data_IF_254509011597
#
_entry.id   IF_254509011597
#
_cell.length_a   1.000
_cell.length_b   1.000
_cell.length_c   1.000
_cell.angle_alpha   90.00
_cell.angle_beta   90.00
_cell.angle_gamma   90.00
#
_symmetry.space_group_name_H-M   'P 1'
#
loop_
_entity.id
_entity.type
_entity.pdbx_description
1 polymer ?
#
# COMPACT_ATOMS: atom_id res chain seq x y z
N UNK A 1 -3.16 -0.84 19.37
CA UNK A 1 -4.39 -1.04 20.32
C UNK A 1 -4.93 -1.96 19.74
N UNK A 2 -5.52 -3.26 20.80
CA UNK A 2 -6.61 -4.38 20.41
C UNK A 2 -7.28 -3.90 20.05
N UNK A 3 -8.13 -3.78 18.51
CA UNK A 3 -9.02 -3.99 17.76
C UNK A 3 -10.02 -4.23 18.77
N UNK A 4 -10.93 -3.79 19.65
CA UNK A 4 -12.44 -4.76 20.70
C UNK A 4 -13.23 -4.96 19.32
N UNK A 5 -13.77 -6.20 19.21
CA UNK A 5 -14.96 -6.42 18.00
C UNK A 5 -15.60 -5.33 17.62
N UNK A 6 -16.04 -4.89 17.31
CA UNK A 6 -17.29 -3.73 16.75
C UNK A 6 -18.53 -4.29 17.29
N UNK A 7 -19.11 -3.92 18.47
CA UNK A 7 -20.54 -4.01 18.46
C UNK A 7 -22.02 -4.75 17.86
N UNK A 8 -21.54 -4.02 16.51
CA UNK A 8 -22.23 -4.67 15.13
C UNK A 8 -22.37 -5.80 14.63
N UNK A 9 -20.89 -6.59 15.32
CA UNK A 9 -20.64 -8.08 14.79
C UNK A 9 -21.11 -8.66 15.81
N UNK A 10 -21.08 -8.80 17.05
CA UNK A 10 -21.70 -9.23 18.38
C UNK A 10 -23.39 -9.37 18.11
N UNK A 11 -23.85 -8.63 17.78
CA UNK A 11 -25.23 -8.15 17.85
C UNK A 11 -25.60 -9.26 16.45
N UNK A 12 -24.78 -8.94 15.35
CA UNK A 12 -25.34 -10.07 14.54
C UNK A 12 -24.99 -11.95 14.79
N UNK A 13 -23.90 -11.79 15.89
CA UNK A 13 -24.14 -13.55 16.02
C UNK A 13 -25.05 -13.74 17.19
N UNK A 14 -26.02 -12.63 18.15
CA UNK A 14 -26.51 -13.11 19.24
C UNK A 14 -27.48 -14.15 18.73
N UNK A 15 -28.26 -14.17 17.66
CA UNK A 15 -28.90 -14.65 16.92
C UNK A 15 -28.51 -16.50 16.99
N UNK A 16 -27.62 -16.84 16.75
CA UNK A 16 -27.15 -18.43 16.77
C UNK A 16 -27.56 -19.03 18.05
N UNK A 17 -27.85 -20.46 17.63
CA UNK A 17 -28.12 -21.30 18.66
C UNK A 17 -26.88 -22.12 19.81
N UNK A 18 -25.49 -21.63 19.79
CA UNK A 18 -24.45 -21.64 20.77
C UNK A 18 -23.50 -21.17 19.89
N UNK A 19 -22.71 -20.85 21.35
CA UNK A 19 -21.46 -20.03 21.59
C UNK A 19 -20.56 -20.06 20.74
N UNK A 20 -20.42 -21.88 20.20
CA UNK A 20 -19.42 -21.61 18.96
C UNK A 20 -20.08 -21.61 17.63
N UNK A 21 -21.40 -21.10 17.52
CA UNK A 21 -22.09 -20.97 16.02
C UNK A 21 -21.59 -18.98 16.03
N UNK A 22 -21.89 -18.86 17.06
CA UNK A 22 -22.00 -17.25 17.40
C UNK A 22 -20.04 -17.17 17.00
N UNK A 23 -19.10 -17.67 17.50
CA UNK A 23 -17.97 -17.26 17.03
C UNK A 23 -17.43 -17.33 16.00
N UNK A 24 -18.06 -18.64 15.51
CA UNK A 24 -17.72 -18.69 13.55
C UNK A 24 -18.06 -17.63 13.15
N UNK A 25 -19.65 -17.24 13.32
CA UNK A 25 -20.05 -15.97 12.57
C UNK A 25 -18.99 -15.14 12.59
N UNK A 26 -18.96 -14.28 13.38
CA UNK A 26 -17.89 -12.94 14.19
C UNK A 26 -16.73 -13.45 13.37
N UNK A 27 -15.99 -14.64 13.32
CA UNK A 27 -14.59 -14.78 12.96
C UNK A 27 -15.13 -14.76 10.96
N UNK A 28 -15.70 -15.16 10.71
CA UNK A 28 -16.02 -15.24 8.78
C UNK A 28 -16.59 -13.63 8.46
N UNK A 29 -17.26 -12.92 9.20
CA UNK A 29 -17.54 -11.98 9.00
C UNK A 29 -15.97 -10.59 9.23
N UNK A 30 -15.38 -10.84 10.31
CA UNK A 30 -14.33 -10.34 9.98
C UNK A 30 -13.54 -10.10 9.71
N UNK A 31 -13.29 -11.89 8.84
CA UNK A 31 -11.86 -12.60 8.11
C UNK A 31 -12.63 -11.86 6.28
N UNK A 32 -14.03 -11.40 6.40
CA UNK A 32 -14.36 -11.27 4.86
C UNK A 32 -14.74 -9.50 4.98
N UNK A 33 -15.08 -9.22 5.86
CA UNK A 33 -14.25 -7.41 5.97
C UNK A 33 -12.66 -7.06 5.70
N UNK A 34 -11.70 -8.18 6.47
CA UNK A 34 -10.54 -7.90 6.24
C UNK A 34 -9.68 -7.81 4.79
N UNK A 35 -10.45 -9.14 4.20
CA UNK A 35 -10.39 -9.56 2.86
C UNK A 35 -10.67 -8.67 1.68
N UNK A 36 -12.08 -7.78 1.99
CA UNK A 36 -12.78 -6.74 1.20
C UNK A 36 -11.55 -5.47 1.34
N UNK A 37 -10.83 -4.89 2.50
CA UNK A 37 -10.25 -4.25 2.62
C UNK A 37 -8.95 -4.12 2.27
N UNK A 38 -8.10 -5.59 2.45
CA UNK A 38 -7.49 -5.74 1.47
C UNK A 38 -6.90 -5.48 -0.49
N UNK A 39 -8.47 -5.95 -0.54
CA UNK A 39 -8.68 -5.43 -2.24
C UNK A 39 -8.73 -4.22 -2.55
N UNK A 40 -9.41 -3.40 -1.67
CA UNK A 40 -9.58 -2.33 -1.39
C UNK A 40 -8.42 -0.79 -1.93
N UNK A 41 -7.06 -1.70 -0.85
CA UNK A 41 -6.13 -1.17 -0.34
C UNK A 41 -5.43 -1.23 -1.47
N UNK A 42 -5.59 -2.57 -1.79
CA UNK A 42 -4.20 -2.71 -3.30
C UNK A 42 -4.72 -2.14 -4.52
N UNK A 43 -6.04 -2.01 -4.29
CA UNK A 43 -6.80 -1.50 -6.10
C UNK A 43 -6.37 0.70 -6.25
N UNK A 44 -6.36 0.78 -4.49
CA UNK A 44 -5.45 2.46 -4.38
C UNK A 44 -4.62 2.39 -4.38
N UNK A 45 -3.53 1.51 -3.80
CA UNK A 45 -2.25 1.35 -4.12
C UNK A 45 -1.90 1.78 -5.95
N UNK A 46 -2.65 0.85 -6.68
CA UNK A 46 -2.31 0.52 -7.95
C UNK A 46 -2.96 1.36 -8.74
N UNK A 47 -4.07 2.26 -8.66
CA UNK A 47 -4.69 3.67 -9.04
C UNK A 47 -3.97 4.75 -8.85
N UNK A 48 -3.32 4.66 -7.37
CA UNK A 48 -2.39 5.71 -7.07
C UNK A 48 -1.75 6.63 -8.26
N UNK A 49 -2.00 7.82 -8.78
CA UNK A 49 -1.28 8.55 -9.80
C UNK A 49 -0.86 10.16 -9.13
N UNK A 50 0.17 10.17 -9.61
CA UNK A 50 0.81 11.91 -9.37
C UNK A 50 0.70 12.82 -10.50
N UNK A 51 -0.61 13.63 -10.30
CA UNK A 51 -0.56 14.67 -11.37
C UNK A 51 0.59 15.46 -11.87
N UNK A 52 0.68 15.70 -13.23
CA UNK A 52 1.96 16.80 -13.87
C UNK A 52 2.20 17.64 -13.14
N UNK A 53 1.61 18.17 -12.68
CA UNK A 53 1.81 19.30 -11.23
C UNK A 53 2.07 19.41 -9.98
N UNK A 54 1.50 17.64 -9.11
CA UNK A 54 0.78 17.19 -8.20
C UNK A 54 2.36 17.56 -7.59
N UNK A 55 2.26 17.29 -6.01
CA UNK A 55 3.29 17.06 -5.13
C UNK A 55 3.42 15.95 -4.82
N UNK A 56 4.97 15.49 -5.33
CA UNK A 56 5.86 14.21 -5.11
C UNK A 56 5.82 14.18 -3.75
N UNK A 57 6.34 15.10 -2.97
CA UNK A 57 6.54 14.63 -1.03
C UNK A 57 5.27 13.94 -1.01
N UNK A 58 3.96 14.55 -0.98
CA UNK A 58 2.80 13.70 -0.68
C UNK A 58 2.38 12.62 -1.10
N UNK A 59 2.09 12.46 -2.47
CA UNK A 59 2.23 11.62 -3.28
C UNK A 59 3.13 10.02 -2.83
N UNK A 60 4.40 10.55 -2.47
CA UNK A 60 5.05 9.40 -2.01
C UNK A 60 4.88 8.67 -0.71
N UNK A 61 4.60 9.99 0.33
CA UNK A 61 4.07 9.82 1.35
C UNK A 61 2.68 8.50 1.68
N UNK A 62 2.08 9.46 0.39
CA UNK A 62 0.18 8.40 0.23
C UNK A 62 0.71 7.21 -0.02
N UNK A 63 1.56 6.74 -1.13
CA UNK A 63 2.23 5.40 -1.37
C UNK A 63 2.98 4.81 -0.31
N UNK A 64 3.78 5.10 0.64
CA UNK A 64 4.18 4.90 1.73
C UNK A 64 2.90 4.14 2.80
N UNK A 65 2.26 5.20 3.17
CA UNK A 65 0.83 5.30 4.07
C UNK A 65 -0.08 3.40 3.88
N UNK A 66 0.07 3.55 2.12
CA UNK A 66 -1.13 2.61 2.07
C UNK A 66 -0.36 1.38 1.33
N UNK A 67 0.95 0.93 1.53
CA UNK A 67 2.32 -0.01 1.96
C UNK A 67 2.32 -0.51 3.40
N UNK A 68 2.36 0.77 4.40
CA UNK A 68 2.03 0.13 5.52
C UNK A 68 0.65 -0.29 6.07
N UNK A 69 -0.14 -0.14 5.86
CA UNK A 69 -1.60 -0.53 5.79
C UNK A 69 -1.55 -1.97 5.23
N UNK A 70 -1.62 -2.03 4.30
CA UNK A 70 -1.90 -3.34 3.45
C UNK A 70 -0.26 -4.33 4.25
N UNK A 71 0.91 -3.77 4.93
CA UNK A 71 1.56 -4.67 6.04
C UNK A 71 1.06 -5.12 7.14
N UNK A 72 0.46 -4.27 7.60
CA UNK A 72 0.13 -4.43 8.84
C UNK A 72 -1.62 -4.88 8.96
N UNK A 73 -2.27 -5.83 7.99
CA UNK A 73 -3.19 -6.54 7.67
C UNK A 73 -2.74 -8.58 7.13
N UNK A 74 -1.16 -8.03 6.83
CA UNK A 74 -0.46 -9.41 6.56
C UNK A 74 -0.66 -9.39 4.56
N UNK A 75 -1.09 -8.16 4.06
CA UNK A 75 -1.08 -8.12 2.76
C UNK A 75 -0.20 -7.75 2.33
N UNK A 76 1.12 -7.79 2.77
CA UNK A 76 2.34 -6.95 1.93
C UNK A 76 2.37 -7.25 0.55
N UNK A 77 2.56 -5.98 -0.17
CA UNK A 77 2.95 -6.07 -1.67
C UNK A 77 4.19 -6.90 -2.53
N UNK A 78 5.25 -6.76 -1.36
CA UNK A 78 6.54 -7.07 -2.15
C UNK A 78 6.82 -5.72 -2.42
N UNK A 79 8.72 -6.08 -2.05
CA UNK A 79 9.56 -4.48 -2.69
C UNK A 79 9.66 -4.73 -4.02
N UNK A 80 10.04 -5.37 -4.61
CA UNK A 80 10.16 -5.33 -6.25
C UNK A 80 8.76 -4.88 -6.83
N UNK A 81 7.60 -5.52 -6.40
CA UNK A 81 6.15 -4.94 -6.93
C UNK A 81 5.74 -3.85 -6.75
N UNK A 82 6.21 -3.24 -5.72
CA UNK A 82 5.70 -1.97 -4.80
C UNK A 82 6.59 -1.24 -5.30
N UNK A 83 7.92 -1.10 -5.72
CA UNK A 83 8.58 -0.24 -6.08
C UNK A 83 8.18 -0.45 -7.96
N UNK A 84 7.85 -1.51 -8.47
CA UNK A 84 6.95 -1.16 -10.21
C UNK A 84 5.87 -0.13 -9.95
N UNK A 85 5.09 -0.59 -8.86
CA UNK A 85 3.94 0.71 -8.74
C UNK A 85 4.11 2.29 -8.39
N UNK A 86 5.03 2.43 -7.44
CA UNK A 86 5.56 3.13 -7.05
C UNK A 86 6.38 4.10 -8.02
N UNK A 87 7.31 3.79 -9.72
CA UNK A 87 7.37 4.13 -10.48
C UNK A 87 7.01 4.45 -11.69
N UNK A 88 5.78 3.17 -11.84
CA UNK A 88 4.78 3.65 -12.43
C UNK A 88 3.27 4.72 -11.89
N UNK A 89 3.65 5.12 -11.16
CA UNK A 89 2.63 6.11 -10.41
C UNK A 89 2.85 7.42 -10.95
N UNK A 90 4.15 7.70 -11.61
CA UNK A 90 4.81 8.73 -11.86
C UNK A 90 4.86 9.57 -12.93
N UNK A 91 4.03 10.76 -13.62
CA UNK A 91 3.47 10.90 -14.83
C UNK A 91 4.68 11.45 -15.67
N UNK A 92 4.55 11.42 -16.86
CA UNK A 92 5.38 11.34 -18.13
C UNK A 92 6.51 12.47 -18.02
N UNK A 93 6.25 13.69 -17.17
CA UNK A 93 7.78 14.53 -17.03
C UNK A 93 8.67 13.86 -16.26
N UNK A 94 8.53 12.83 -15.30
CA UNK A 94 9.75 11.73 -14.49
C UNK A 94 10.50 11.23 -15.55
N UNK A 95 9.67 11.10 -16.88
CA UNK A 95 10.22 9.75 -17.75
C UNK A 95 12.01 9.79 -17.64
N UNK A 96 12.45 11.33 -18.48
CA UNK A 96 13.93 11.46 -18.18
C UNK A 96 14.65 10.85 -16.83
N UNK A 97 14.13 11.15 -16.30
CA UNK A 97 14.51 10.90 -14.31
C UNK A 97 14.74 9.02 -14.03
N UNK A 98 13.45 8.39 -14.85
CA UNK A 98 13.24 6.77 -14.37
C UNK A 98 14.14 6.09 -15.32
N UNK A 99 14.66 6.66 -16.51
CA UNK A 99 15.48 6.16 -18.02
C UNK A 99 16.83 6.25 -16.93
N UNK A 100 17.33 7.40 -16.19
CA UNK A 100 18.60 7.72 -15.95
C UNK A 100 18.83 6.95 -14.58
N UNK A 101 17.75 6.76 -13.56
CA UNK A 101 17.75 5.72 -12.82
C UNK A 101 17.91 4.16 -12.74
N UNK A 102 16.79 4.00 -13.51
CA UNK A 102 17.23 2.47 -14.38
C UNK A 102 18.78 2.20 -14.83
N UNK A 103 19.43 2.86 -15.84
CA UNK A 103 20.24 2.76 -15.63
C UNK A 103 21.57 2.65 -15.12
N UNK A 104 21.22 3.85 -14.00
CA UNK A 104 22.08 3.79 -12.96
C UNK A 104 21.81 2.12 -12.03
N UNK A 105 21.26 1.31 -12.21
CA UNK A 105 20.58 0.71 -10.78
C UNK A 105 21.31 -0.71 -11.93
N UNK A 106 21.11 -0.52 -13.10
CA UNK A 106 21.51 -1.93 -13.97
C UNK A 106 22.94 -1.56 -13.86
N UNK A 107 23.44 -0.42 -13.96
CA UNK A 107 25.21 -0.19 -13.76
C UNK A 107 25.64 -0.88 -12.28
N UNK A 108 25.17 -0.86 -11.23
CA UNK A 108 25.25 -0.67 -10.09
C UNK A 108 24.52 -2.71 -9.10
N UNK A 109 23.99 -2.92 -10.34
CA UNK A 109 24.09 -4.67 -10.27
C UNK A 109 23.42 -4.76 -8.79
N UNK A 110 22.26 -3.75 -8.08
CA UNK A 110 21.18 -3.91 -6.85
C UNK A 110 20.19 -3.50 -7.10
N UNK A 111 19.21 -4.23 -7.09
CA UNK A 111 17.60 -3.71 -6.78
C UNK A 111 18.16 -3.23 -5.88
N UNK A 112 17.37 -1.71 -6.41
CA UNK A 112 17.26 -0.62 -5.64
C UNK A 112 16.28 -0.56 -4.48
N UNK A 113 16.17 -0.82 -3.41
CA UNK A 113 15.57 -0.91 -2.46
C UNK A 113 14.16 0.14 -2.64
N UNK A 114 13.37 0.35 -1.86
CA UNK A 114 12.15 1.20 -2.30
C UNK A 114 12.33 2.46 -1.51
N UNK A 115 13.01 2.41 -0.16
CA UNK A 115 13.17 3.20 0.16
C UNK A 115 14.53 3.97 0.23
N UNK A 116 15.45 3.66 -0.64
CA UNK A 116 16.06 3.86 -1.79
C UNK A 116 15.61 5.14 -3.08
N UNK A 117 14.46 4.76 -3.83
CA UNK A 117 13.86 5.32 -4.30
C UNK A 117 13.23 6.76 -4.03
N UNK A 118 12.20 6.66 -2.43
CA UNK A 118 11.89 7.86 -1.75
C UNK A 118 13.28 8.43 -1.40
N UNK A 119 14.06 8.44 -1.31
CA UNK A 119 15.17 9.36 -0.60
C UNK A 119 16.00 9.90 -2.26
N UNK A 120 15.63 9.71 -3.31
CA UNK A 120 16.48 9.76 -4.53
C UNK A 120 15.51 11.01 -5.17
N UNK A 121 14.11 10.40 -5.36
CA UNK A 121 13.26 10.98 -5.94
C UNK A 121 13.07 12.87 -5.03
N UNK A 122 13.13 12.50 -3.23
CA UNK A 122 12.77 13.85 -2.27
C UNK A 122 14.18 14.73 -2.73
N UNK A 123 15.26 14.02 -2.78
CA UNK A 123 16.78 14.95 -2.90
C UNK A 123 16.65 15.80 -4.62
N UNK A 124 16.10 15.39 -5.55
CA UNK A 124 15.59 15.67 -7.00
C UNK A 124 14.88 16.75 -6.93
N UNK A 125 13.85 16.49 -6.08
CA UNK A 125 13.30 17.38 -5.68
C UNK A 125 13.52 19.06 -5.24
N UNK A 126 14.02 18.80 -4.43
CA UNK A 126 15.08 19.75 -3.36
C UNK A 126 16.07 20.55 -3.85
N UNK A 127 16.54 19.82 -5.31
CA UNK A 127 17.29 20.83 -5.72
C UNK A 127 16.52 21.69 -6.93
N UNK A 128 15.37 20.87 -7.90
CA UNK A 128 14.80 22.30 -8.59
C UNK A 128 14.05 23.28 -8.04
#
# INVERSE_FOLDING_TARGET
IPSMIPDSLVLKAKGEATAGKMWEKVKDEFEKESKMMTVDLRRKLQEERLPENGDIKAHLTKLKSLRQDLTAIGAHPGDENFAAMLLGSLPSSYDPYLAALTAASALLNKTLDPDTYLRGIGDETDRR
#
